data_IF_886012293333
#
_entry.id   IF_886012293333
#
_cell.length_a   1.000
_cell.length_b   1.000
_cell.length_c   1.000
_cell.angle_alpha   90.00
_cell.angle_beta   90.00
_cell.angle_gamma   90.00
#
_symmetry.space_group_name_H-M   'P 1'
#
loop_
_entity.id
_entity.type
_entity.pdbx_description
1 polymer ?
#
# COMPACT_ATOMS: atom_id res chain seq x y z
N UNK A 1 6.45 10.20 -28.93
CA UNK A 1 5.48 10.86 -27.88
C UNK A 1 4.29 10.20 -27.19
N UNK A 2 4.24 8.96 -26.18
CA UNK A 2 3.18 8.12 -26.60
C UNK A 2 1.32 9.22 -25.88
N UNK A 3 0.29 9.58 -26.71
CA UNK A 3 -0.66 9.62 -25.94
C UNK A 3 -1.27 8.68 -25.19
N UNK A 4 -0.73 9.32 -24.14
CA UNK A 4 -1.61 8.35 -22.64
C UNK A 4 -2.92 9.06 -23.03
N UNK A 5 -4.01 8.45 -23.72
CA UNK A 5 -5.53 8.48 -23.32
C UNK A 5 -6.18 8.32 -21.86
N UNK A 6 -6.29 8.49 -21.15
CA UNK A 6 -6.65 8.75 -19.69
C UNK A 6 -8.24 6.85 -19.78
N UNK A 7 -8.08 6.65 -20.73
CA UNK A 7 -9.41 5.76 -21.22
C UNK A 7 -8.45 4.51 -20.28
N UNK A 8 -7.10 4.05 -19.80
CA UNK A 8 -6.57 2.84 -19.50
C UNK A 8 -5.83 3.36 -17.91
N UNK A 9 -5.97 4.39 -17.64
CA UNK A 9 -5.42 4.69 -16.12
C UNK A 9 -6.52 4.40 -15.24
N UNK A 10 -6.52 3.28 -13.97
CA UNK A 10 -7.14 2.87 -12.83
C UNK A 10 -7.20 4.30 -12.11
N UNK A 11 -7.94 5.28 -12.31
CA UNK A 11 -8.00 6.67 -12.05
C UNK A 11 -9.71 7.16 -11.35
N UNK A 12 -9.87 6.96 -9.96
CA UNK A 12 -11.17 7.12 -9.88
C UNK A 12 -11.25 8.69 -9.55
N UNK A 13 -11.87 9.40 -9.74
CA UNK A 13 -11.99 10.91 -9.98
C UNK A 13 -12.38 11.35 -8.63
N UNK A 14 -10.77 12.11 -7.63
CA UNK A 14 -11.30 12.59 -6.21
C UNK A 14 -11.50 11.69 -5.08
N UNK A 15 -11.09 10.51 -5.60
CA UNK A 15 -10.40 8.75 -4.64
C UNK A 15 -10.02 9.55 -3.27
N UNK A 16 -9.36 10.44 -3.38
CA UNK A 16 -8.62 10.97 -1.78
C UNK A 16 -9.17 12.41 -1.83
N UNK A 17 -10.46 13.21 -2.20
CA UNK A 17 -11.09 14.01 -1.43
C UNK A 17 -11.24 14.21 -0.05
N UNK A 18 -10.11 15.33 0.63
CA UNK A 18 -9.92 15.54 2.22
C UNK A 18 -11.59 16.18 2.73
N UNK A 19 -12.14 15.31 3.37
CA UNK A 19 -13.80 16.16 4.09
C UNK A 19 -13.17 16.58 5.11
N UNK A 20 -13.63 17.89 5.46
CA UNK A 20 -14.11 18.21 7.34
C UNK A 20 -14.39 16.91 8.34
N UNK A 21 -13.37 16.85 9.20
CA UNK A 21 -13.89 15.71 10.26
C UNK A 21 -14.98 16.37 11.47
N UNK A 22 -15.75 15.96 11.50
CA UNK A 22 -16.26 16.18 12.57
C UNK A 22 -15.80 15.63 13.98
N UNK A 23 -16.22 16.11 15.27
CA UNK A 23 -15.71 16.07 16.56
C UNK A 23 -15.11 14.48 16.88
N UNK A 24 -16.84 13.67 16.60
CA UNK A 24 -16.73 12.26 17.06
C UNK A 24 -15.05 11.28 15.97
N UNK A 25 -15.15 11.83 14.55
CA UNK A 25 -13.53 11.77 13.97
C UNK A 25 -13.05 11.65 14.51
N UNK A 26 -12.66 13.35 14.58
CA UNK A 26 -11.60 13.47 15.26
C UNK A 26 -10.89 13.16 16.41
N UNK A 27 -12.04 13.01 17.61
CA UNK A 27 -12.09 12.46 18.55
C UNK A 27 -10.92 11.01 18.57
N UNK A 28 -12.03 10.23 17.41
CA UNK A 28 -11.56 8.56 17.66
C UNK A 28 -10.15 8.79 16.50
N UNK A 29 -9.87 9.49 15.93
CA UNK A 29 -8.34 9.62 15.18
C UNK A 29 -7.44 9.76 16.47
N UNK A 30 -7.69 11.05 17.16
CA UNK A 30 -6.80 10.95 18.89
C UNK A 30 -6.89 9.86 19.35
N UNK A 31 -7.70 9.10 20.06
CA UNK A 31 -7.64 8.24 20.42
C UNK A 31 -6.80 6.89 19.75
N UNK A 32 -6.81 6.50 18.63
CA UNK A 32 -5.69 5.77 17.76
C UNK A 32 -4.80 6.04 17.57
N UNK A 33 -4.09 7.36 17.35
CA UNK A 33 -2.97 7.62 17.36
C UNK A 33 -2.50 7.61 18.94
N UNK A 34 -3.07 8.19 19.65
CA UNK A 34 -2.65 8.00 21.19
C UNK A 34 -2.56 6.42 21.77
N UNK A 35 -3.18 5.35 21.03
CA UNK A 35 -3.14 4.33 21.37
C UNK A 35 -2.26 3.22 21.01
N UNK A 36 -1.24 3.81 19.47
CA UNK A 36 -0.10 3.25 19.16
C UNK A 36 1.52 3.59 19.62
N UNK A 37 2.15 3.00 19.39
CA UNK A 37 3.51 3.21 20.06
C UNK A 37 3.81 4.24 19.80
N UNK A 38 4.75 4.85 20.88
CA UNK A 38 5.22 6.55 20.76
C UNK A 38 5.94 6.78 19.77
N UNK A 39 6.84 6.14 19.31
CA UNK A 39 8.21 6.29 18.12
C UNK A 39 6.93 6.72 16.90
N UNK A 40 5.90 6.42 16.25
CA UNK A 40 5.07 6.91 15.12
C UNK A 40 4.38 7.89 15.22
N UNK A 41 4.13 8.52 16.75
CA UNK A 41 2.99 9.66 16.71
C UNK A 41 3.69 10.76 16.26
N UNK A 42 4.48 11.12 16.09
CA UNK A 42 5.09 12.51 15.59
C UNK A 42 4.80 12.73 14.09
N UNK A 43 5.32 11.43 13.48
CA UNK A 43 4.90 10.98 12.07
C UNK A 43 3.67 10.87 11.85
N UNK A 44 2.74 10.27 12.34
CA UNK A 44 1.18 10.68 12.37
C UNK A 44 0.26 11.87 13.07
N UNK A 45 0.68 12.16 13.72
CA UNK A 45 0.03 13.88 13.71
C UNK A 45 0.49 14.74 12.54
N UNK A 46 1.68 14.70 12.07
CA UNK A 46 2.16 15.47 11.28
C UNK A 46 1.48 15.25 9.84
N UNK A 47 1.13 13.84 9.46
CA UNK A 47 0.13 13.57 8.32
C UNK A 47 -1.30 13.69 8.52
N UNK A 48 -1.75 13.82 10.23
CA UNK A 48 -2.80 13.69 10.16
C UNK A 48 -2.95 15.56 10.18
N UNK A 49 -2.43 16.13 10.59
CA UNK A 49 -2.23 17.73 10.36
C UNK A 49 -2.36 18.05 9.10
N UNK A 50 -1.48 17.57 7.86
CA UNK A 50 -1.57 17.33 6.45
C UNK A 50 -3.29 17.32 6.04
N UNK A 51 -3.86 15.96 6.29
CA UNK A 51 -5.44 15.91 5.61
C UNK A 51 -6.41 16.93 6.48
N UNK A 52 -6.23 17.49 8.01
CA UNK A 52 -6.88 18.27 8.48
C UNK A 52 -6.64 19.90 7.34
N UNK A 53 -5.45 20.03 6.85
CA UNK A 53 -4.81 21.74 6.28
C UNK A 53 -5.42 21.17 4.81
N UNK A 54 -5.63 20.43 4.48
CA UNK A 54 -6.19 19.86 3.28
C UNK A 54 -8.05 20.29 3.37
N UNK A 55 -8.39 19.14 4.06
CA UNK A 55 -9.72 19.27 4.42
C UNK A 55 -10.54 20.55 4.77
N UNK A 56 -9.90 21.75 5.86
CA UNK A 56 -10.49 22.66 6.06
C UNK A 56 -9.91 23.76 5.16
N UNK A 57 -8.91 23.52 4.20
CA UNK A 57 -9.21 24.33 3.03
C UNK A 57 -10.19 25.37 2.00
N UNK A 58 -10.50 26.15 2.18
CA UNK A 58 -11.47 27.39 1.33
C UNK A 58 -11.00 26.83 0.28
N UNK A 59 -9.87 26.44 -0.57
CA UNK A 59 -9.37 26.47 -1.82
C UNK A 59 -10.14 24.90 -2.29
N UNK A 60 -11.07 24.55 -3.28
CA UNK A 60 -11.86 23.41 -3.37
C UNK A 60 -10.41 22.45 -4.24
N UNK A 61 -9.23 23.13 -4.94
CA UNK A 61 -8.62 22.34 -5.68
C UNK A 61 -7.50 21.69 -4.69
N UNK A 62 -7.03 22.50 -3.41
CA UNK A 62 -6.17 22.00 -2.30
C UNK A 62 -7.02 20.78 -1.39
N UNK A 63 -8.84 20.69 -1.26
CA UNK A 63 -9.35 19.54 -0.96
C UNK A 63 -9.14 18.67 -1.76
N UNK A 64 -9.39 18.57 -2.58
CA UNK A 64 -9.32 17.61 -3.67
C UNK A 64 -8.39 17.20 -4.33
N UNK A 65 -7.26 17.74 -4.12
CA UNK A 65 -5.81 16.72 -5.06
C UNK A 65 -4.80 17.25 -4.14
N UNK A 66 -5.19 17.97 -3.21
CA UNK A 66 -3.71 18.05 -2.31
C UNK A 66 -3.20 16.92 -1.08
N UNK A 67 -3.96 15.84 -1.06
CA UNK A 67 -3.47 14.51 -1.16
C UNK A 67 -2.69 13.88 -2.16
N UNK A 68 -3.40 13.84 -3.33
CA UNK A 68 -2.70 13.45 -4.25
C UNK A 68 -1.04 13.73 -4.46
N UNK A 69 -1.37 15.16 -4.49
CA UNK A 69 -0.05 15.98 -4.68
C UNK A 69 0.65 15.14 -3.58
N UNK A 70 0.31 15.28 -2.35
CA UNK A 70 1.17 14.62 -1.16
C UNK A 70 1.95 13.35 -1.24
N UNK A 71 0.87 12.26 -2.20
CA UNK A 71 0.96 11.04 -2.54
C UNK A 71 2.65 11.20 -4.05
N UNK A 72 2.40 12.33 -4.41
CA UNK A 72 3.47 12.40 -5.84
C UNK A 72 4.66 13.04 -5.06
N UNK A 73 5.00 13.36 -3.67
CA UNK A 73 5.70 14.12 -3.40
C UNK A 73 6.74 12.92 -2.36
N UNK A 74 5.82 12.05 -1.74
CA UNK A 74 6.42 10.69 -1.56
C UNK A 74 6.46 9.36 -2.54
N UNK A 75 6.25 9.71 -3.50
CA UNK A 75 6.46 8.87 -4.67
C UNK A 75 8.05 9.62 -5.01
N UNK A 76 8.23 10.76 -5.15
CA UNK A 76 9.76 11.24 -5.53
C UNK A 76 10.55 11.27 -5.04
N UNK A 77 10.67 10.59 -3.34
CA UNK A 77 11.44 9.73 -2.42
C UNK A 77 12.03 8.55 -3.00
N UNK A 78 11.24 7.43 -3.64
CA UNK A 78 11.20 5.78 -3.94
C UNK A 78 11.62 6.29 -5.22
N UNK A 79 12.03 7.26 -6.14
CA UNK A 79 12.83 7.47 -7.56
C UNK A 79 13.79 6.83 -6.95
N UNK A 80 15.29 7.61 -6.56
CA UNK A 80 16.63 7.23 -6.13
C UNK A 80 16.71 5.73 -5.49
N UNK A 81 15.95 5.11 -4.94
CA UNK A 81 15.86 3.82 -3.98
C UNK A 81 15.33 2.73 -4.93
N UNK A 82 14.06 2.89 -6.02
CA UNK A 82 14.36 1.99 -7.26
C UNK A 82 15.40 2.16 -8.12
N UNK A 83 15.55 3.21 -8.59
CA UNK A 83 17.05 3.15 -9.29
C UNK A 83 18.38 2.20 -9.20
N UNK A 84 18.18 1.77 -7.37
CA UNK A 84 18.98 1.33 -6.92
C UNK A 84 18.61 0.00 -7.06
N UNK A 85 17.60 -0.57 -6.27
CA UNK A 85 17.19 -1.62 -6.40
C UNK A 85 17.29 -2.20 -8.04
N UNK A 86 16.90 -1.45 -8.95
CA UNK A 86 17.31 -1.93 -10.87
C UNK A 86 18.74 -2.27 -10.88
N UNK A 87 19.85 -1.80 -10.25
CA UNK A 87 21.08 -2.25 -10.41
C UNK A 87 21.61 -3.28 -9.07
N UNK A 88 20.70 -3.95 -8.63
CA UNK A 88 21.05 -4.98 -7.24
C UNK A 88 21.35 -3.90 -6.32
N UNK A 89 21.51 -2.99 -5.94
CA UNK A 89 22.13 -2.57 -4.84
C UNK A 89 20.93 -1.67 -3.67
N UNK A 90 21.28 -2.52 -2.66
CA UNK A 90 20.27 -2.84 -1.52
C UNK A 90 20.65 -1.74 -0.29
N UNK A 91 22.12 -1.29 -0.54
CA UNK A 91 22.93 -0.53 0.82
C UNK A 91 21.96 0.80 0.94
N UNK A 92 21.03 1.37 0.55
CA UNK A 92 19.58 2.30 0.53
C UNK A 92 19.21 1.42 2.11
N UNK A 93 19.26 0.40 2.50
CA UNK A 93 18.62 -0.68 3.70
C UNK A 93 19.52 -0.10 4.82
N UNK A 94 21.33 -0.37 4.58
CA UNK A 94 22.25 0.05 5.30
C UNK A 94 22.24 1.80 5.96
N UNK A 95 21.78 2.94 5.26
CA UNK A 95 21.53 4.46 5.14
C UNK A 95 20.45 4.16 6.02
N UNK A 96 20.29 5.22 7.07
CA UNK A 96 19.25 5.47 8.07
C UNK A 96 18.18 6.43 7.23
N UNK A 97 18.75 7.45 6.75
CA UNK A 97 17.87 8.79 5.57
C UNK A 97 16.99 7.82 4.57
N UNK A 98 18.01 6.78 3.80
CA UNK A 98 17.03 6.33 2.57
C UNK A 98 16.57 5.30 3.05
N UNK A 99 16.77 4.17 3.64
CA UNK A 99 15.69 3.50 4.59
C UNK A 99 14.26 4.00 5.23
N UNK A 100 14.31 5.08 5.76
CA UNK A 100 13.55 6.00 6.21
C UNK A 100 12.34 6.32 4.93
N UNK A 101 13.13 7.16 4.22
CA UNK A 101 12.56 7.61 2.57
C UNK A 101 11.99 6.24 2.05
N UNK A 102 12.42 4.80 1.52
CA UNK A 102 12.01 3.82 1.43
C UNK A 102 10.49 3.51 2.54
N UNK A 103 10.87 3.34 3.13
CA UNK A 103 10.16 2.64 4.53
C UNK A 103 8.76 3.83 3.86
N UNK A 104 8.61 4.79 4.12
CA UNK A 104 7.89 6.04 3.86
C UNK A 104 7.35 5.30 2.53
N UNK A 105 7.53 5.45 1.56
CA UNK A 105 7.50 4.92 0.14
C UNK A 105 6.28 3.71 -0.20
N UNK A 106 6.95 2.71 0.57
CA UNK A 106 6.66 1.49 0.93
C UNK A 106 5.22 1.35 1.32
N UNK A 107 5.06 2.06 2.86
CA UNK A 107 3.44 1.96 3.77
C UNK A 107 2.70 2.53 2.61
N UNK A 108 3.39 4.07 1.98
CA UNK A 108 1.90 4.48 1.27
C UNK A 108 1.94 3.45 -0.05
N UNK A 109 2.35 2.91 -0.75
CA UNK A 109 2.02 2.11 -2.16
C UNK A 109 1.53 1.24 -1.51
N UNK A 110 1.42 0.84 0.08
CA UNK A 110 0.57 -0.42 0.63
C UNK A 110 -0.62 -0.05 0.88
N UNK A 111 -0.47 1.28 1.95
CA UNK A 111 -2.15 1.81 2.36
C UNK A 111 -3.00 2.37 1.38
N UNK A 112 -2.73 2.99 0.06
CA UNK A 112 -3.53 4.03 -0.91
C UNK A 112 -4.39 2.80 -1.94
N UNK A 113 -4.61 1.94 -1.47
CA UNK A 113 -5.08 0.54 -1.92
C UNK A 113 -6.59 0.81 -1.83
N UNK A 114 -7.40 0.40 -2.59
CA UNK A 114 -9.10 0.72 -2.96
C UNK A 114 -9.48 -0.37 -1.64
N UNK A 115 -8.31 -1.41 -1.45
CA UNK A 115 -8.87 -2.83 -1.02
C UNK A 115 -8.85 -2.14 0.53
N UNK A 116 -7.60 -1.30 0.68
CA UNK A 116 -7.55 -1.26 2.42
C UNK A 116 -8.54 -0.60 2.49
N UNK A 117 -8.82 1.01 1.83
CA UNK A 117 -10.27 2.04 2.19
C UNK A 117 -11.72 1.04 2.13
N UNK A 118 -11.93 -0.35 1.13
CA UNK A 118 -12.76 -0.70 1.88
C UNK A 118 -13.08 -1.77 2.99
N UNK A 119 -12.01 -2.37 3.55
CA UNK A 119 -11.29 -3.55 4.22
C UNK A 119 -11.57 -2.64 5.49
N UNK A 120 -11.05 -1.03 5.54
CA UNK A 120 -11.45 -0.02 6.34
C UNK A 120 -12.68 0.32 6.99
N UNK A 121 -13.47 0.12 6.07
CA UNK A 121 -14.92 0.84 6.18
C UNK A 121 -15.90 -0.62 6.74
N UNK A 122 -15.63 -1.66 5.98
CA UNK A 122 -15.94 -2.95 6.80
C UNK A 122 -15.99 -3.10 8.11
N UNK A 123 -14.48 -2.52 8.37
CA UNK A 123 -14.85 -2.66 10.15
C UNK A 123 -15.94 -2.09 10.93
N UNK A 124 -16.02 -0.96 10.71
CA UNK A 124 -17.19 0.27 10.81
C UNK A 124 -18.50 -0.74 10.69
N UNK A 125 -18.86 -1.62 9.83
CA UNK A 125 -19.82 -2.27 9.94
C UNK A 125 -20.12 -3.40 10.66
N UNK A 126 -19.35 -4.11 11.01
CA UNK A 126 -19.17 -4.85 12.18
C UNK A 126 -19.68 -5.06 13.22
N UNK A 127 -20.86 -5.55 13.66
CA UNK A 127 -21.77 -5.23 15.04
C UNK A 127 -20.95 -4.70 16.04
N UNK A 128 -20.04 -5.83 16.35
CA UNK A 128 -19.56 -5.74 17.79
C UNK A 128 -18.79 -4.08 17.92
N UNK A 129 -18.11 -3.62 16.47
CA UNK A 129 -17.41 -2.25 16.54
C UNK A 129 -17.87 -1.00 16.32
N UNK A 130 -19.35 -1.58 15.77
CA UNK A 130 -20.42 -0.69 15.48
C UNK A 130 -21.14 -0.01 17.36
N UNK A 131 -20.89 -0.86 17.91
CA UNK A 131 -21.67 -0.27 19.29
C UNK A 131 -20.49 -0.26 20.23
N UNK A 132 -18.90 0.06 19.69
CA UNK A 132 -18.23 0.98 20.20
C UNK A 132 -18.05 2.19 19.87
N UNK A 133 -18.31 2.67 18.84
CA UNK A 133 -18.02 3.61 17.85
C UNK A 133 -19.43 4.49 17.90
N UNK A 134 -19.38 6.29 18.34
CA UNK A 134 -20.56 6.99 18.13
C UNK A 134 -21.03 6.79 16.85
N UNK A 135 -22.21 6.91 16.55
CA UNK A 135 -22.75 7.00 15.55
C UNK A 135 -22.91 8.39 14.73
N UNK A 136 -22.29 9.49 15.28
CA UNK A 136 -22.01 10.60 14.19
C UNK A 136 -20.59 10.14 13.20
N UNK A 137 -19.76 8.79 13.52
CA UNK A 137 -18.62 8.50 12.43
C UNK A 137 -19.18 8.35 11.48
N UNK A 138 -18.77 8.81 10.26
CA UNK A 138 -18.63 8.51 8.86
C UNK A 138 -17.73 7.81 8.05
N UNK A 139 -18.10 6.58 7.96
CA UNK A 139 -17.34 5.30 7.54
C UNK A 139 -15.97 5.56 6.70
N UNK A 140 -16.75 6.32 5.36
CA UNK A 140 -16.13 6.81 4.01
C UNK A 140 -15.17 8.12 4.42
N UNK A 141 -15.42 8.61 4.82
CA UNK A 141 -14.57 9.91 5.76
C UNK A 141 -13.30 9.64 6.37
N UNK A 142 -13.80 8.62 7.70
CA UNK A 142 -13.09 8.00 8.36
C UNK A 142 -11.15 6.87 8.03
N UNK A 143 -12.55 6.30 6.68
CA UNK A 143 -11.76 5.10 6.03
C UNK A 143 -10.32 6.10 5.34
N UNK A 144 -10.81 7.15 4.47
CA UNK A 144 -10.03 7.93 4.09
C UNK A 144 -8.67 8.50 4.72
N UNK A 145 -9.08 9.04 5.98
CA UNK A 145 -7.45 9.14 6.67
C UNK A 145 -7.14 8.49 7.49
N UNK A 146 -7.82 7.58 8.15
CA UNK A 146 -7.02 5.82 8.25
C UNK A 146 -5.97 5.41 7.60
N UNK A 147 -6.75 4.96 6.01
CA UNK A 147 -5.74 5.38 4.89
C UNK A 147 -4.12 5.85 4.88
N UNK A 148 -4.26 6.84 5.15
CA UNK A 148 -3.11 7.46 5.44
C UNK A 148 -2.10 7.46 6.93
N UNK A 149 -2.57 7.15 8.10
CA UNK A 149 -2.42 6.40 8.89
C UNK A 149 -2.11 5.42 9.02
N UNK A 150 -2.40 4.38 8.09
CA UNK A 150 -1.73 2.53 8.09
C UNK A 150 -0.69 2.77 7.74
N UNK A 151 -0.29 4.00 6.55
CA UNK A 151 1.28 3.51 5.68
C UNK A 151 2.37 4.23 6.86
N UNK A 152 1.73 5.05 7.94
CA UNK A 152 2.63 4.97 9.14
C UNK A 152 3.19 3.48 9.90
N UNK A 153 2.03 3.48 10.11
CA UNK A 153 2.06 1.82 10.72
C UNK A 153 2.97 0.90 9.96
N UNK A 154 2.68 1.01 8.75
CA UNK A 154 3.43 -0.13 7.76
C UNK A 154 5.29 0.38 7.59
N UNK A 155 5.31 2.01 7.16
CA UNK A 155 5.97 2.27 7.02
C UNK A 155 7.36 2.52 8.20
N UNK A 156 6.77 2.69 9.75
CA UNK A 156 7.44 2.26 10.95
C UNK A 156 7.76 0.53 10.98
N UNK A 157 7.14 -0.37 10.43
CA UNK A 157 7.54 -1.62 10.56
C UNK A 157 8.35 -1.57 9.62
N UNK A 158 8.79 -1.33 8.36
CA UNK A 158 9.71 -1.50 7.90
C UNK A 158 10.80 -0.93 8.09
N UNK A 159 11.36 0.15 8.54
CA UNK A 159 12.11 0.72 8.68
C UNK A 159 12.93 0.58 10.44
N UNK A 160 11.79 -0.44 11.26
CA UNK A 160 12.42 -1.08 12.14
C UNK A 160 12.49 -2.37 12.99
N UNK A 161 11.78 -3.03 11.98
CA UNK A 161 11.82 -4.39 12.03
C UNK A 161 12.18 -5.08 10.98
N UNK A 162 11.22 -4.45 9.65
CA UNK A 162 11.96 -5.56 8.05
C UNK A 162 13.48 -5.80 7.93
N UNK A 163 13.74 -6.93 7.22
CA UNK A 163 14.87 -7.09 6.63
C UNK A 163 14.27 -7.34 4.89
N UNK A 164 15.45 -6.82 4.12
CA UNK A 164 15.18 -6.87 2.36
C UNK A 164 15.79 -7.68 1.92
N UNK A 165 14.96 -8.61 1.11
CA UNK A 165 15.10 -9.78 0.11
C UNK A 165 15.04 -9.34 -1.48
N UNK A 166 15.66 -9.41 -1.99
CA UNK A 166 15.80 -9.19 -3.60
C UNK A 166 15.72 -10.32 -4.21
N UNK A 167 14.48 -10.25 -5.17
CA UNK A 167 13.99 -11.65 -6.05
C UNK A 167 14.31 -11.34 -7.25
N UNK A 168 14.78 -12.34 -7.58
CA UNK A 168 15.69 -12.21 -9.01
C UNK A 168 15.13 -13.04 -9.61
N UNK A 169 14.28 -12.76 -10.97
CA UNK A 169 13.61 -13.97 -11.60
C UNK A 169 14.71 -14.00 -12.87
N UNK A 170 15.20 -15.38 -13.19
CA UNK A 170 16.08 -15.49 -14.48
C UNK A 170 14.60 -17.12 -14.98
N UNK A 171 13.97 -17.24 -14.23
CA UNK A 171 12.98 -17.99 -15.35
C UNK A 171 12.44 -17.23 -16.75
N UNK A 172 11.42 -18.52 -17.16
CA UNK A 172 11.01 -18.20 -18.67
C UNK A 172 9.17 -17.34 -18.25
N UNK A 173 8.71 -17.01 -16.87
CA UNK A 173 7.97 -16.77 -16.70
C UNK A 173 8.40 -15.34 -16.16
N UNK A 174 7.38 -13.97 -15.91
CA UNK A 174 7.18 -13.02 -15.52
C UNK A 174 6.42 -12.76 -14.36
N UNK A 175 6.87 -11.63 -13.20
CA UNK A 175 6.32 -11.35 -12.45
C UNK A 175 4.67 -10.65 -13.24
N UNK A 176 3.58 -10.26 -12.53
CA UNK A 176 2.36 -9.19 -12.93
C UNK A 176 2.48 -8.90 -11.43
N UNK A 177 1.78 -7.59 -12.19
CA UNK A 177 1.39 -6.78 -10.85
C UNK A 177 -0.14 -6.65 -11.16
N UNK A 178 -0.35 -5.53 -9.94
CA UNK A 178 -2.11 -5.48 -10.14
C UNK A 178 -2.63 -3.68 -9.97
N UNK A 179 -3.82 -3.46 -9.59
CA UNK A 179 -3.42 -1.79 -9.02
C UNK A 179 -3.43 -1.74 -7.74
N UNK A 180 -2.94 -2.76 -7.27
CA UNK A 180 -2.60 -2.75 -5.86
C UNK A 180 -1.16 -3.46 -5.95
N UNK A 181 0.07 -3.28 -6.08
CA UNK A 181 1.56 -3.55 -6.48
C UNK A 181 1.92 -4.35 -5.05
N UNK A 182 1.66 -3.12 -4.00
CA UNK A 182 1.80 -4.17 -3.06
C UNK A 182 1.44 -4.67 -2.12
N UNK A 183 1.65 -5.58 -1.82
CA UNK A 183 0.83 -6.69 -0.87
C UNK A 183 1.57 -7.23 0.26
N UNK A 184 0.78 -8.04 1.18
CA UNK A 184 1.11 -8.57 2.90
C UNK A 184 0.77 -10.34 2.34
N UNK A 185 1.76 -10.93 2.24
CA UNK A 185 1.32 -12.43 1.57
C UNK A 185 0.70 -13.06 2.83
N UNK A 186 0.86 -12.71 4.33
CA UNK A 186 0.15 -13.54 5.46
C UNK A 186 -1.13 -12.71 5.56
N UNK A 187 -1.45 -11.62 4.55
CA UNK A 187 -2.83 -11.41 4.62
C UNK A 187 -3.84 -11.70 3.83
N UNK A 188 -3.30 -11.90 3.04
CA UNK A 188 -3.90 -12.46 1.35
C UNK A 188 -4.79 -13.05 1.43
N UNK A 189 -4.48 -14.45 2.02
CA UNK A 189 -5.24 -15.86 2.38
C UNK A 189 -5.87 -15.78 3.30
N UNK A 190 -5.83 -14.49 4.18
CA UNK A 190 -6.49 -14.95 5.67
C UNK A 190 -8.33 -14.38 5.35
N UNK A 191 -9.02 -15.44 5.95
CA UNK A 191 -10.86 -14.98 6.30
C UNK A 191 -10.33 -13.20 6.44
N UNK A 192 -11.91 -12.31 6.13
CA UNK A 192 -12.09 -10.59 6.76
C UNK A 192 -12.23 -10.78 7.90
N UNK A 193 -11.60 -10.11 8.97
CA UNK A 193 -11.76 -9.62 10.29
C UNK A 193 -11.00 -10.58 10.88
N UNK A 194 -9.54 -11.18 10.61
CA UNK A 194 -8.49 -12.33 11.16
C UNK A 194 -7.63 -11.59 11.22
N UNK A 195 -6.68 -10.83 12.57
CA UNK A 195 -5.32 -10.10 12.05
C UNK A 195 -4.45 -10.56 12.16
N UNK A 196 -3.42 -10.74 11.30
CA UNK A 196 -2.26 -11.19 11.10
C UNK A 196 -1.31 -11.38 12.06
N UNK A 197 -0.66 -12.00 12.78
CA UNK A 197 0.15 -12.59 13.50
C UNK A 197 2.10 -12.34 12.86
N UNK A 198 1.72 -11.82 11.36
CA UNK A 198 3.35 -11.74 10.73
C UNK A 198 2.69 -10.83 10.06
N UNK A 199 3.60 -10.09 9.43
CA UNK A 199 3.37 -9.17 8.00
C UNK A 199 4.88 -9.90 7.12
N UNK A 200 4.61 -10.03 6.04
CA UNK A 200 5.71 -10.34 4.66
C UNK A 200 5.04 -9.49 3.64
N UNK A 201 5.78 -7.96 3.00
CA UNK A 201 5.64 -7.15 1.80
C UNK A 201 6.45 -7.58 0.97
N UNK A 202 5.13 -8.04 0.19
CA UNK A 202 5.63 -8.46 -1.46
C UNK A 202 5.49 -7.08 -2.45
N UNK A 203 6.82 -6.80 -3.12
CA UNK A 203 6.75 -5.57 -4.36
C UNK A 203 7.31 -6.33 -5.35
N UNK A 204 6.48 -6.25 -6.44
CA UNK A 204 7.45 -6.65 -8.11
C UNK A 204 7.58 -5.63 -8.46
N UNK A 205 8.74 -4.55 -8.58
CA UNK A 205 9.01 -3.48 -9.50
C UNK A 205 9.27 -4.27 -10.70
N UNK A 206 9.27 -5.35 -11.24
CA UNK A 206 9.33 -5.38 -12.83
C UNK A 206 9.32 -6.95 -12.86
N UNK A 207 9.00 -7.46 -14.49
CA UNK A 207 8.75 -8.74 -14.61
C UNK A 207 9.66 -9.86 -14.10
N UNK A 208 11.32 -9.03 -13.83
CA UNK A 208 12.76 -9.78 -12.90
C UNK A 208 12.88 -9.46 -12.59
N UNK A 209 12.19 -8.53 -11.63
CA UNK A 209 13.21 -7.59 -10.08
C UNK A 209 11.72 -7.56 -9.59
N UNK A 210 11.98 -8.09 -8.09
CA UNK A 210 10.82 -8.17 -6.63
C UNK A 210 11.45 -8.14 -5.85
N UNK A 211 10.55 -7.03 -4.51
CA UNK A 211 11.37 -7.45 -2.96
C UNK A 211 10.39 -8.24 -2.09
N UNK A 212 11.19 -8.75 -1.42
CA UNK A 212 10.21 -8.98 -0.29
C UNK A 212 11.05 -8.54 0.78
N UNK A 213 9.91 -8.24 1.95
CA UNK A 213 10.40 -7.46 3.37
C UNK A 213 9.35 -8.10 4.57
N UNK A 214 10.74 -8.90 5.86
CA UNK A 214 9.62 -9.87 6.42
C UNK A 214 10.85 -9.34 7.47
N UNK A 215 10.59 -10.03 8.94
CA UNK A 215 11.92 -9.56 9.93
C UNK A 215 12.76 -10.55 10.26
N UNK A 216 12.72 -11.85 9.21
CA UNK A 216 13.60 -12.80 9.30
C UNK A 216 14.25 -13.17 7.85
N UNK A 217 15.05 -12.55 7.43
CA UNK A 217 16.09 -13.11 6.36
C UNK A 217 17.26 -13.79 6.30
N UNK A 218 18.09 -14.69 5.94
CA UNK A 218 19.80 -14.89 6.12
C UNK A 218 20.24 -14.88 4.73
N UNK A 219 19.55 -14.79 4.13
CA UNK A 219 20.27 -13.86 2.53
C UNK A 219 19.39 -12.54 2.12
N UNK A 220 20.35 -12.25 1.38
CA UNK A 220 20.30 -10.61 1.02
C UNK A 220 19.53 -10.79 -0.81
N UNK A 221 19.64 -12.05 -1.04
CA UNK A 221 19.30 -12.14 -2.60
C UNK A 221 18.26 -13.44 -2.98
N UNK A 222 17.71 -14.16 -3.70
CA UNK A 222 17.09 -14.96 -4.11
C UNK A 222 16.83 -14.95 -5.64
N UNK A 223 17.51 -16.07 -6.19
CA UNK A 223 17.37 -16.16 -7.61
C UNK A 223 16.46 -17.36 -7.82
N UNK A 224 15.57 -17.02 -8.89
CA UNK A 224 14.29 -18.34 -8.96
C UNK A 224 14.46 -18.42 -10.53
N UNK A 225 14.68 -20.04 -10.87
CA UNK A 225 15.19 -20.36 -11.80
C UNK A 225 13.55 -20.95 -12.64
N UNK A 226 12.70 -21.39 -11.96
CA UNK A 226 11.92 -22.20 -12.25
C UNK A 226 10.48 -21.25 -12.19
N UNK A 227 9.42 -21.85 -12.84
CA UNK A 227 8.42 -21.03 -13.35
C UNK A 227 7.42 -21.13 -12.47
N UNK A 228 7.38 -22.37 -11.57
CA UNK A 228 6.48 -22.58 -10.00
C UNK A 228 6.79 -21.20 -9.11
N UNK A 229 7.80 -21.09 -8.64
CA UNK A 229 7.73 -19.96 -7.90
C UNK A 229 7.54 -18.42 -8.34
N UNK A 230 6.93 -18.30 -9.79
CA UNK A 230 7.02 -16.93 -10.14
C UNK A 230 5.25 -17.18 -10.33
N UNK A 231 4.77 -18.29 -10.62
CA UNK A 231 3.28 -19.08 -10.38
C UNK A 231 2.62 -18.53 -8.73
N UNK A 232 3.40 -18.86 -7.76
CA UNK A 232 2.89 -18.59 -6.35
C UNK A 232 2.59 -17.25 -6.16
N UNK A 233 4.05 -16.16 -6.36
CA UNK A 233 4.05 -15.15 -5.99
C UNK A 233 2.65 -13.93 -7.54
N UNK A 234 2.59 -14.74 -8.36
CA UNK A 234 1.75 -14.42 -9.51
C UNK A 234 0.04 -14.38 -8.73
N UNK A 235 -0.37 -15.63 -8.51
CA UNK A 235 -1.45 -15.56 -7.42
C UNK A 235 -1.97 -15.03 -6.65
N UNK A 236 -0.99 -14.81 -5.57
CA UNK A 236 -0.91 -13.84 -4.16
C UNK A 236 -1.60 -12.57 -5.34
N UNK A 237 -0.54 -11.59 -6.56
CA UNK A 237 -1.30 -10.15 -6.83
C UNK A 237 -2.56 -10.52 -7.24
N UNK A 238 -3.08 -11.77 -8.23
CA UNK A 238 -4.66 -11.78 -8.79
C UNK A 238 -5.34 -11.65 -7.63
N UNK A 239 -4.88 -12.72 -6.32
CA UNK A 239 -6.25 -12.71 -5.14
C UNK A 239 -6.23 -11.25 -4.73
N UNK A 240 -5.13 -10.31 -4.75
CA UNK A 240 -5.18 -9.34 -4.24
C UNK A 240 -5.24 -7.99 -4.75
N UNK A 241 -5.54 -8.32 -6.27
CA UNK A 241 -5.80 -7.23 -7.26
C UNK A 241 -7.44 -7.05 -7.01
N UNK A 242 -7.77 -6.03 -7.17
CA UNK A 242 -9.37 -5.48 -6.99
C UNK A 242 -9.99 -5.34 -8.20
N UNK A 243 -9.30 -4.91 -9.15
CA UNK A 243 -10.17 -4.46 -10.64
C UNK A 243 -9.28 -4.82 -11.78
N UNK A 244 -7.66 -4.62 -11.74
CA UNK A 244 -6.95 -5.14 -13.00
C UNK A 244 -5.25 -5.48 -12.73
N UNK A 245 -5.19 -6.22 -13.38
CA UNK A 245 -3.78 -7.19 -13.21
C UNK A 245 -3.19 -6.88 -14.45
N UNK A 246 -2.09 -6.44 -14.62
CA UNK A 246 -0.82 -5.91 -15.68
C UNK A 246 -0.05 -6.84 -15.55
N UNK A 247 0.89 -7.36 -17.05
CA UNK A 247 2.15 -8.32 -17.01
C UNK A 247 2.79 -7.66 -18.32
N UNK A 248 4.04 -8.10 -18.63
CA UNK A 248 4.98 -7.70 -19.45
C UNK A 248 4.33 -8.05 -20.72
N UNK A 249 3.48 -9.27 -21.03
CA UNK A 249 3.03 -9.32 -22.13
C UNK A 249 1.68 -10.11 -22.28
N UNK A 250 0.67 -10.55 -23.22
CA UNK A 250 -0.55 -10.84 -23.38
C UNK A 250 -0.54 -12.77 -22.58
N UNK A 251 0.41 -13.19 -23.50
CA UNK A 251 0.63 -15.08 -22.67
C UNK A 251 0.67 -15.19 -21.36
N UNK A 252 1.48 -13.94 -20.72
CA UNK A 252 1.76 -14.16 -19.28
C UNK A 252 0.20 -13.68 -18.96
N UNK A 253 -0.83 -12.41 -19.24
CA UNK A 253 -1.33 -12.27 -18.52
C UNK A 253 -3.03 -12.97 -18.80
N UNK A 254 -2.90 -13.91 -19.65
CA UNK A 254 -3.81 -14.93 -20.70
C UNK A 254 -3.65 -16.21 -19.23
N UNK A 255 -2.76 -16.50 -18.51
CA UNK A 255 -2.13 -17.45 -17.37
C UNK A 255 -2.89 -17.11 -16.35
N UNK A 256 -3.38 -15.85 -16.14
CA UNK A 256 -4.21 -15.77 -14.50
C UNK A 256 -4.89 -15.12 -14.96
N UNK A 257 -5.72 -14.86 -16.27
CA UNK A 257 -6.64 -13.89 -16.42
C UNK A 257 -8.05 -15.33 -16.51
N UNK A 258 -8.23 -15.87 -15.37
CA UNK A 258 -9.97 -16.72 -14.82
C UNK A 258 -10.48 -16.22 -16.37
N UNK A 259 -11.22 -17.25 -16.82
CA UNK A 259 -12.23 -17.11 -18.02
C UNK A 259 -13.22 -17.28 -17.03
N UNK A 260 -14.09 -16.20 -16.82
CA UNK A 260 -15.62 -16.38 -16.22
C UNK A 260 -15.59 -15.07 -14.95
N UNK A 261 -15.41 -14.01 -14.62
CA UNK A 261 -16.03 -13.67 -14.07
C UNK A 261 -17.33 -13.25 -14.87
N UNK A 262 -18.25 -13.99 -14.21
CA UNK A 262 -19.80 -14.63 -13.52
C UNK A 262 -20.03 -14.78 -12.58
N UNK A 263 -19.78 -13.66 -11.62
CA UNK A 263 -20.68 -13.81 -9.94
C UNK A 263 -21.24 -12.39 -9.74
#
# INVERSE_FOLDING_TARGET
MFKTDLMNIAQEKYFYEAVPLNRAEFEFIAKFINSLDKTAHALMWSNFDNYNFCANSSEELLRKEGLEDYHSLIEALGIPIIKKIYKHDLSFFDNEKEKNDFSAFIGFQYSRTKKMRENIKKLFTFQNFTRLVSPEIRPDILANVLNFLFSDIIGNWVSSNAKILLIINQSNSDFITGDQPVINLKATSLESGIPTTSTEIYYPFSPKLAILLSETFTATELIIKDGDNIHYYNNFICDDSVSQVYAANSDCLNAYMKSDITK
#
